data_IF_027122918826
#
_entry.id   IF_027122918826
#
_cell.length_a   1.000
_cell.length_b   1.000
_cell.length_c   1.000
_cell.angle_alpha   90.00
_cell.angle_beta   90.00
_cell.angle_gamma   90.00
#
_symmetry.space_group_name_H-M   'P 1'
#
loop_
_entity.id
_entity.type
_entity.pdbx_description
1 polymer ?
#
# COMPACT_ATOMS: atom_id res chain seq x y z
N UNK A 1 -2.65 18.10 43.51
CA UNK A 1 -3.37 17.26 43.99
C UNK A 1 -2.74 15.76 42.88
N UNK A 2 -2.34 14.66 43.01
CA UNK A 2 -1.57 13.78 42.60
C UNK A 2 -2.08 12.63 42.39
N UNK A 3 -3.01 12.62 40.25
CA UNK A 3 -3.71 11.84 40.01
C UNK A 3 -2.45 11.06 39.37
N UNK A 4 -2.56 9.65 40.53
CA UNK A 4 -1.95 8.51 39.86
C UNK A 4 -2.63 7.79 38.69
N UNK A 5 -2.07 8.32 37.95
CA UNK A 5 -2.93 7.13 36.58
C UNK A 5 -2.30 5.89 36.53
N UNK A 6 -3.29 5.28 36.86
CA UNK A 6 -3.29 3.54 37.27
C UNK A 6 -4.04 3.29 35.76
N UNK A 7 -3.24 3.09 34.52
CA UNK A 7 -3.67 2.38 33.15
C UNK A 7 -4.10 0.80 33.39
N UNK A 8 -5.38 0.63 32.85
CA UNK A 8 -5.76 -0.98 32.91
C UNK A 8 -5.94 -1.46 31.11
N UNK A 9 -6.21 -0.36 30.45
CA UNK A 9 -6.07 -0.47 29.14
C UNK A 9 -5.32 -0.02 28.15
N UNK A 10 -4.64 -0.28 27.19
CA UNK A 10 -4.18 0.39 26.48
C UNK A 10 -5.03 1.20 24.61
N UNK A 11 -6.17 0.24 24.96
CA UNK A 11 -7.11 0.45 23.69
C UNK A 11 -7.41 1.92 23.56
N UNK A 12 -7.14 2.18 22.12
CA UNK A 12 -7.42 3.60 21.89
C UNK A 12 -9.53 4.04 21.38
N UNK A 13 -10.05 4.95 21.60
CA UNK A 13 -11.18 4.62 21.87
C UNK A 13 -11.43 5.08 20.25
N UNK A 14 -12.73 5.68 19.56
CA UNK A 14 -12.66 5.80 18.13
C UNK A 14 -12.46 7.11 17.44
N UNK A 15 -12.33 8.01 18.76
CA UNK A 15 -11.90 9.69 17.99
C UNK A 15 -9.74 9.47 18.10
N UNK A 16 -9.17 8.42 18.12
CA UNK A 16 -7.92 8.22 18.00
C UNK A 16 -7.02 8.41 19.69
N UNK A 17 -8.11 8.57 20.75
CA UNK A 17 -7.21 9.01 22.06
C UNK A 17 -7.43 8.01 23.31
N UNK A 18 -6.82 7.82 24.07
CA UNK A 18 -7.02 6.98 25.44
C UNK A 18 -7.73 7.45 26.24
N UNK A 19 -9.25 6.40 26.49
CA UNK A 19 -9.95 7.06 27.38
C UNK A 19 -9.31 7.22 28.82
N UNK A 20 -9.58 8.12 29.88
CA UNK A 20 -9.47 8.84 31.03
C UNK A 20 -9.32 7.97 31.93
N UNK A 21 -8.45 7.26 32.67
CA UNK A 21 -8.74 5.92 33.60
C UNK A 21 -8.25 7.16 35.08
N UNK A 22 -9.57 6.48 36.10
CA UNK A 22 -8.82 7.46 37.48
C UNK A 22 -8.51 6.72 38.56
N UNK A 23 -8.14 6.62 39.12
CA UNK A 23 -7.34 5.71 40.67
C UNK A 23 -7.54 6.89 41.91
N UNK A 24 -8.22 5.87 42.40
CA UNK A 24 -8.45 6.70 43.92
C UNK A 24 -7.29 6.76 44.88
N UNK A 25 -6.67 7.73 45.42
CA UNK A 25 -5.49 7.18 45.84
C UNK A 25 -6.39 7.29 47.30
N UNK A 26 -6.43 5.96 48.29
CA UNK A 26 -6.73 5.84 49.48
C UNK A 26 -5.07 6.35 50.28
N UNK A 27 -5.49 7.02 51.26
CA UNK A 27 -4.27 7.51 52.39
C UNK A 27 -4.40 8.61 52.78
N UNK A 28 -4.88 9.98 52.42
CA UNK A 28 -4.92 11.00 53.00
C UNK A 28 -6.38 11.54 53.48
N UNK A 29 -6.84 11.51 54.19
CA UNK A 29 -8.43 12.80 54.83
C UNK A 29 -8.02 14.02 54.26
N UNK A 30 -9.15 14.42 53.62
CA UNK A 30 -8.69 15.47 53.08
C UNK A 30 -10.23 16.27 53.69
N UNK A 31 -10.76 16.20 54.62
CA UNK A 31 -11.86 16.91 54.96
C UNK A 31 -11.59 18.58 54.75
N UNK A 32 -12.37 19.21 53.99
CA UNK A 32 -12.05 20.72 53.87
C UNK A 32 -12.35 21.75 52.79
N UNK A 33 -12.33 20.75 51.35
CA UNK A 33 -12.66 21.45 50.11
C UNK A 33 -13.66 20.89 49.48
N UNK A 34 -14.82 21.78 49.38
CA UNK A 34 -16.42 21.28 48.73
C UNK A 34 -15.93 21.52 47.43
N UNK A 35 -15.53 20.78 46.30
CA UNK A 35 -15.89 20.76 45.09
C UNK A 35 -17.10 20.89 44.54
N UNK A 36 -17.25 22.45 44.24
CA UNK A 36 -18.50 22.34 44.18
C UNK A 36 -18.96 22.39 42.26
N UNK A 37 -20.21 21.97 41.83
CA UNK A 37 -20.56 21.15 40.76
C UNK A 37 -20.13 20.09 40.38
N UNK A 38 -19.81 18.94 40.55
CA UNK A 38 -19.75 17.61 40.07
C UNK A 38 -20.49 16.55 40.57
N UNK A 39 -21.32 16.34 40.14
CA UNK A 39 -22.59 15.02 40.57
C UNK A 39 -21.92 13.89 41.75
N UNK A 40 -21.87 13.42 43.10
CA UNK A 40 -21.36 12.82 44.07
C UNK A 40 -20.84 11.57 43.46
N UNK A 41 -21.61 10.82 42.66
CA UNK A 41 -21.73 9.87 41.80
C UNK A 41 -21.62 9.71 40.16
N UNK A 42 -20.20 9.67 39.78
CA UNK A 42 -19.78 9.57 38.73
C UNK A 42 -19.59 7.88 39.13
N UNK A 43 -20.36 7.17 38.12
CA UNK A 43 -20.17 5.76 38.03
C UNK A 43 -19.19 5.56 36.94
N UNK A 44 -17.62 5.17 37.30
CA UNK A 44 -16.73 5.26 36.37
C UNK A 44 -17.07 4.71 35.26
N UNK A 45 -16.78 4.92 34.12
CA UNK A 45 -17.25 4.34 32.63
C UNK A 45 -16.73 3.15 32.78
N UNK A 46 -17.54 1.79 32.61
CA UNK A 46 -17.35 0.75 33.17
C UNK A 46 -16.35 0.30 31.71
N UNK A 47 -15.46 0.18 31.86
CA UNK A 47 -14.13 -0.25 30.78
C UNK A 47 -14.56 -1.05 30.25
N UNK A 48 -15.30 -1.35 29.51
CA UNK A 48 -15.56 -2.51 28.18
C UNK A 48 -14.24 -3.40 28.22
N UNK A 49 -14.51 -4.47 28.45
CA UNK A 49 -13.52 -5.62 28.82
C UNK A 49 -12.92 -5.38 27.32
N UNK A 50 -11.73 -5.05 26.90
CA UNK A 50 -11.29 -5.39 25.72
C UNK A 50 -11.60 -6.35 25.43
N UNK A 51 -11.73 -6.82 24.31
CA UNK A 51 -11.34 -8.16 23.45
C UNK A 51 -9.52 -8.53 23.10
N UNK A 52 -8.96 -9.20 23.75
CA UNK A 52 -7.54 -8.96 22.88
C UNK A 52 -7.48 -10.00 21.74
N UNK A 53 -7.26 -9.17 21.17
CA UNK A 53 -6.64 -10.05 19.16
C UNK A 53 -5.51 -10.94 19.67
N UNK A 54 -5.16 -11.90 19.46
CA UNK A 54 -3.80 -13.10 19.00
C UNK A 54 -4.35 -13.88 18.28
N UNK A 55 -2.91 -13.80 17.46
CA UNK A 55 -2.32 -15.54 17.52
C UNK A 55 -2.94 -16.28 18.51
N UNK A 56 -3.37 -17.93 18.25
CA UNK A 56 -3.67 -18.65 18.82
C UNK A 56 -2.27 -19.98 18.17
N UNK A 57 -1.37 -20.07 18.89
CA UNK A 57 -0.25 -21.33 18.69
C UNK A 57 -0.88 -22.52 18.48
N UNK A 58 -2.07 -22.58 19.63
CA UNK A 58 -2.46 -23.99 19.69
C UNK A 58 -3.07 -24.63 17.95
N UNK A 59 -3.93 -23.26 17.50
CA UNK A 59 -4.38 -23.81 16.12
C UNK A 59 -3.83 -24.36 15.37
N UNK A 60 -2.37 -23.71 15.34
CA UNK A 60 -1.16 -24.87 14.21
C UNK A 60 -0.83 -25.84 14.67
N UNK A 61 -1.02 -26.08 15.72
CA UNK A 61 -0.55 -27.80 16.38
C UNK A 61 -2.28 -28.76 16.13
N UNK A 62 -3.49 -27.63 15.99
CA UNK A 62 -3.97 -29.17 16.09
C UNK A 62 -4.39 -29.81 14.58
N UNK A 63 -5.27 -30.96 14.66
CA UNK A 63 -4.98 -31.74 13.29
C UNK A 63 -6.31 -31.22 12.78
N UNK A 64 -5.32 -31.70 11.02
CA UNK A 64 -6.48 -30.98 10.02
C UNK A 64 -7.38 -32.07 9.60
N UNK A 65 -8.26 -32.07 8.64
CA UNK A 65 -9.03 -33.24 8.46
C UNK A 65 -8.27 -34.65 7.77
N UNK A 66 -6.79 -34.58 7.61
CA UNK A 66 -5.86 -35.34 7.29
C UNK A 66 -5.23 -35.74 8.31
N UNK A 67 -5.35 -35.32 9.37
CA UNK A 67 -4.50 -35.78 10.70
C UNK A 67 -3.27 -34.59 10.85
N UNK A 68 -2.69 -33.75 9.83
CA UNK A 68 -1.20 -32.54 9.98
C UNK A 68 -1.75 -31.95 10.87
N UNK A 69 -0.89 -31.32 11.21
CA UNK A 69 -0.84 -29.90 11.98
C UNK A 69 -1.41 -28.81 10.70
N UNK A 70 -2.05 -27.87 11.10
CA UNK A 70 -2.85 -26.50 10.63
C UNK A 70 -1.41 -25.67 10.22
N UNK A 71 -0.34 -25.96 9.72
CA UNK A 71 0.60 -24.99 9.55
C UNK A 71 0.61 -23.46 8.83
N UNK A 72 -0.63 -24.44 7.36
CA UNK A 72 -1.39 -23.08 6.58
C UNK A 72 -1.88 -22.32 7.10
N UNK A 73 -2.05 -22.12 8.46
CA UNK A 73 -2.87 -21.53 9.49
C UNK A 73 -2.33 -19.89 9.41
N UNK A 74 -0.55 -20.47 9.69
CA UNK A 74 0.35 -19.30 9.64
C UNK A 74 0.41 -18.53 8.25
N UNK A 75 -0.04 -17.14 8.51
CA UNK A 75 -0.06 -16.86 7.19
C UNK A 75 1.28 -15.47 7.24
N UNK A 76 2.54 -15.44 6.52
CA UNK A 76 3.49 -14.88 5.77
C UNK A 76 3.25 -14.42 4.70
N UNK A 77 4.35 -13.16 4.50
CA UNK A 77 4.51 -12.12 3.55
C UNK A 77 5.61 -11.47 3.63
N UNK A 78 5.44 -11.15 2.32
CA UNK A 78 7.11 -10.06 2.21
C UNK A 78 6.91 -8.55 2.79
N UNK A 79 8.05 -8.22 3.01
CA UNK A 79 8.09 -6.79 3.78
C UNK A 79 8.84 -5.88 2.99
N UNK A 80 7.93 -5.44 1.67
CA UNK A 80 8.40 -4.65 0.59
C UNK A 80 8.71 -2.98 0.95
N UNK A 81 9.94 -2.86 0.57
CA UNK A 81 9.93 -1.21 0.63
C UNK A 81 10.13 -0.64 -0.67
N UNK A 82 10.27 -1.30 -1.77
CA UNK A 82 10.27 -0.57 -3.14
C UNK A 82 10.38 -1.63 -3.89
N UNK A 83 9.95 -1.01 -5.31
CA UNK A 83 10.44 -2.06 -6.65
C UNK A 83 11.64 -1.22 -7.42
N UNK A 84 12.42 -2.45 -8.07
CA UNK A 84 13.23 -1.96 -9.21
C UNK A 84 13.00 -3.13 -10.46
N UNK A 85 13.39 -2.18 -11.15
CA UNK A 85 13.56 -3.34 -12.90
C UNK A 85 14.64 -3.90 -13.09
N UNK A 86 14.66 -4.97 -13.36
CA UNK A 86 15.93 -6.03 -13.59
C UNK A 86 16.08 -5.47 -15.10
N UNK A 87 15.89 -4.39 -15.34
CA UNK A 87 16.74 -4.19 -17.21
C UNK A 87 17.90 -4.78 -17.00
N UNK A 88 18.26 -5.12 -18.48
CA UNK A 88 19.47 -5.51 -18.93
C UNK A 88 20.56 -4.07 -18.55
N UNK A 89 21.71 -4.75 -18.02
CA UNK A 89 22.34 -3.67 -17.40
C UNK A 89 23.25 -3.08 -18.62
N UNK A 90 22.70 -3.77 -19.84
CA UNK A 90 23.76 -3.11 -21.13
C UNK A 90 22.89 -2.48 -21.88
N UNK A 91 21.69 -2.23 -22.01
CA UNK A 91 21.01 -1.62 -23.27
C UNK A 91 19.78 -1.21 -22.89
N UNK A 92 19.48 -0.10 -22.63
CA UNK A 92 17.54 -0.10 -22.62
C UNK A 92 16.91 0.05 -23.71
N UNK A 93 15.76 -0.19 -23.70
CA UNK A 93 14.93 0.12 -24.89
C UNK A 93 13.27 0.72 -24.08
N UNK A 94 12.75 1.72 -25.12
CA UNK A 94 11.79 2.20 -24.59
C UNK A 94 10.53 2.20 -25.80
N UNK A 95 9.03 1.73 -25.33
CA UNK A 95 8.33 1.72 -26.54
C UNK A 95 6.90 2.49 -25.54
N UNK A 96 7.05 3.71 -26.59
CA UNK A 96 5.62 4.68 -26.46
C UNK A 96 4.50 4.81 -26.86
N UNK A 97 3.32 4.59 -26.18
CA UNK A 97 2.19 4.21 -26.28
C UNK A 97 1.15 5.68 -25.75
N UNK A 98 -0.17 5.68 -25.82
CA UNK A 98 -0.94 6.75 -25.42
C UNK A 98 -1.22 6.70 -24.03
N UNK A 99 -0.62 5.87 -23.06
CA UNK A 99 -0.70 5.54 -21.96
C UNK A 99 0.60 6.95 -21.35
N UNK A 100 1.43 6.63 -22.23
CA UNK A 100 2.91 7.34 -22.17
C UNK A 100 2.45 8.67 -22.63
N UNK A 101 1.16 9.22 -23.24
CA UNK A 101 1.27 11.01 -23.27
C UNK A 101 1.44 11.65 -22.50
N UNK A 102 1.43 13.23 -22.63
CA UNK A 102 0.76 13.83 -21.79
C UNK A 102 0.52 15.09 -22.57
N UNK A 103 -0.39 16.01 -21.81
CA UNK A 103 -1.31 17.00 -22.72
C UNK A 103 -0.88 18.08 -21.54
N UNK A 104 -0.73 19.47 -22.11
CA UNK A 104 0.36 20.51 -21.25
C UNK A 104 -1.22 21.62 -21.96
N UNK A 105 -1.83 22.06 -21.25
CA UNK A 105 -2.46 23.02 -20.53
C UNK A 105 -2.29 24.51 -20.04
N UNK A 106 -3.09 25.67 -20.10
CA UNK A 106 -2.59 26.46 -19.54
C UNK A 106 -3.27 26.47 -18.18
N UNK A 107 -3.65 25.27 -17.83
CA UNK A 107 -4.14 25.20 -16.09
C UNK A 107 -3.03 24.70 -15.71
N UNK A 108 -2.04 24.02 -16.43
CA UNK A 108 -0.64 23.68 -15.84
C UNK A 108 0.38 24.66 -15.23
N UNK A 109 -0.01 25.89 -16.12
CA UNK A 109 1.13 27.17 -15.65
C UNK A 109 0.70 27.57 -14.31
N UNK A 110 1.72 27.35 -13.47
CA UNK A 110 1.53 27.38 -11.59
C UNK A 110 1.50 29.21 -11.53
N UNK A 111 0.13 29.16 -10.80
CA UNK A 111 -0.37 30.58 -10.56
C UNK A 111 0.59 31.20 -9.29
N UNK A 112 1.21 30.00 -8.31
CA UNK A 112 2.15 30.51 -7.33
C UNK A 112 2.90 28.96 -7.10
N UNK A 113 3.98 29.58 -6.59
CA UNK A 113 5.11 28.59 -6.12
C UNK A 113 5.70 28.28 -4.72
N UNK A 114 4.74 27.60 -3.62
CA UNK A 114 5.22 27.14 -2.49
C UNK A 114 6.60 25.94 -2.64
N UNK A 115 7.33 26.92 -2.34
CA UNK A 115 8.99 26.27 -1.62
C UNK A 115 9.00 25.18 -0.32
N UNK A 116 8.91 23.58 -0.73
CA UNK A 116 9.47 22.97 0.77
C UNK A 116 11.16 22.24 0.20
N UNK A 117 12.17 22.95 0.77
CA UNK A 117 13.63 22.39 0.23
C UNK A 117 13.75 20.34 0.33
N UNK A 118 14.37 19.84 -0.75
CA UNK A 118 15.09 18.50 -0.32
C UNK A 118 16.44 18.78 -0.83
N UNK A 119 16.92 18.21 0.03
CA UNK A 119 18.81 18.71 -0.06
C UNK A 119 19.44 17.71 -1.35
N UNK A 120 20.06 18.74 -1.87
CA UNK A 120 21.27 18.28 -2.94
C UNK A 120 20.84 19.35 -4.24
N UNK A 121 20.74 20.22 -4.93
CA UNK A 121 20.55 21.30 -5.42
C UNK A 121 19.68 21.73 -5.95
N UNK A 122 19.73 23.20 -5.25
CA UNK A 122 18.93 23.90 -5.00
C UNK A 122 18.54 25.13 -6.07
N UNK A 123 17.55 25.10 -7.49
CA UNK A 123 17.56 26.01 -8.16
C UNK A 123 15.66 25.90 -8.59
N UNK A 124 15.56 27.25 -7.73
CA UNK A 124 14.41 27.27 -7.66
C UNK A 124 13.35 27.61 -9.05
N UNK A 125 13.17 26.72 -9.87
CA UNK A 125 13.03 27.12 -11.27
C UNK A 125 11.57 28.34 -11.18
N UNK A 126 11.56 29.27 -11.64
CA UNK A 126 10.71 30.40 -11.72
C UNK A 126 9.92 29.82 -13.61
N UNK A 127 8.81 30.64 -13.88
CA UNK A 127 8.06 30.34 -14.94
C UNK A 127 8.62 30.93 -16.18
N UNK A 128 9.87 32.23 -15.52
CA UNK A 128 10.42 32.76 -16.92
C UNK A 128 11.71 31.99 -17.30
N UNK A 129 12.35 31.10 -16.03
CA UNK A 129 13.29 30.38 -16.45
C UNK A 129 12.89 28.94 -17.17
N UNK A 130 11.73 28.61 -17.30
CA UNK A 130 11.18 27.75 -17.43
C UNK A 130 10.96 27.91 -19.11
N UNK A 131 10.58 29.17 -19.22
CA UNK A 131 10.26 29.66 -20.25
C UNK A 131 11.68 29.80 -21.38
N UNK A 132 12.60 30.09 -20.98
CA UNK A 132 13.78 30.37 -21.12
C UNK A 132 14.68 28.97 -21.57
N UNK A 133 14.06 27.98 -21.01
CA UNK A 133 15.41 26.75 -20.96
C UNK A 133 15.12 25.94 -22.67
N UNK A 134 15.72 25.89 -23.12
CA UNK A 134 15.98 25.39 -24.31
C UNK A 134 15.74 23.14 -24.21
N UNK A 135 14.89 23.47 -25.33
CA UNK A 135 14.29 21.75 -25.34
C UNK A 135 15.72 20.88 -24.95
N UNK A 136 17.01 20.93 -25.32
CA UNK A 136 17.68 19.97 -25.01
C UNK A 136 18.17 20.59 -23.04
N UNK A 137 18.04 21.39 -22.70
CA UNK A 137 18.17 21.61 -20.77
C UNK A 137 16.86 20.71 -20.75
N UNK A 138 15.57 21.21 -21.31
CA UNK A 138 14.64 20.15 -20.51
C UNK A 138 14.60 18.93 -20.28
N UNK A 139 15.19 18.31 -21.96
CA UNK A 139 15.83 16.88 -21.61
C UNK A 139 16.54 16.49 -20.57
N UNK A 140 17.57 16.76 -20.24
CA UNK A 140 18.87 16.99 -19.46
C UNK A 140 18.21 16.75 -18.29
N UNK A 141 17.48 17.48 -18.05
CA UNK A 141 17.00 17.58 -16.32
C UNK A 141 15.81 16.47 -16.16
N UNK A 142 14.77 16.43 -16.83
CA UNK A 142 14.09 15.57 -16.93
C UNK A 142 14.68 13.82 -16.91
N UNK A 143 16.10 13.88 -18.34
CA UNK A 143 17.09 12.46 -17.67
C UNK A 143 17.47 12.24 -16.87
N UNK A 144 17.95 13.64 -15.49
CA UNK A 144 18.66 14.09 -14.17
C UNK A 144 17.72 13.05 -13.18
N UNK A 145 16.48 13.80 -13.53
CA UNK A 145 15.60 13.51 -12.62
C UNK A 145 15.04 11.94 -12.47
N UNK A 146 14.86 11.13 -13.89
CA UNK A 146 14.56 10.05 -13.88
C UNK A 146 15.93 9.07 -13.73
N UNK A 147 16.38 9.18 -13.75
CA UNK A 147 18.01 8.72 -13.40
C UNK A 147 17.88 8.53 -11.81
N UNK A 148 18.07 9.75 -11.16
CA UNK A 148 18.38 9.69 -9.40
C UNK A 148 16.98 9.50 -8.51
N UNK A 149 15.88 9.09 -9.75
CA UNK A 149 14.22 7.87 -8.77
C UNK A 149 14.08 6.89 -8.85
N UNK A 150 14.73 6.52 -10.44
CA UNK A 150 14.25 4.84 -11.07
C UNK A 150 15.34 4.08 -11.23
N UNK A 151 16.53 4.75 -11.74
CA UNK A 151 17.75 4.27 -11.74
C UNK A 151 18.94 4.91 -11.24
N UNK A 152 19.08 4.98 -9.56
CA UNK A 152 20.11 5.82 -8.89
C UNK A 152 21.56 4.71 -8.76
N UNK A 153 21.36 3.46 -8.64
CA UNK A 153 22.11 2.42 -8.98
C UNK A 153 22.88 2.35 -10.12
N UNK A 154 22.47 2.72 -11.59
CA UNK A 154 23.29 2.55 -12.43
C UNK A 154 23.26 3.91 -13.05
N UNK A 155 24.50 4.77 -12.73
CA UNK A 155 24.61 6.01 -13.26
C UNK A 155 25.18 6.11 -14.75
N UNK A 156 25.65 4.79 -14.98
CA UNK A 156 26.12 4.77 -16.48
C UNK A 156 25.05 4.99 -17.69
N UNK A 157 24.22 4.64 -17.18
CA UNK A 157 22.50 4.44 -18.23
C UNK A 157 22.58 5.70 -18.71
N UNK A 158 23.08 6.52 -18.05
CA UNK A 158 22.39 7.99 -18.24
C UNK A 158 22.53 8.86 -19.83
N UNK A 159 23.52 8.46 -20.37
CA UNK A 159 23.28 8.54 -22.33
C UNK A 159 22.20 7.94 -22.81
N UNK A 160 21.64 6.63 -22.27
CA UNK A 160 20.86 6.08 -22.96
C UNK A 160 19.38 6.75 -22.13
N UNK A 161 19.23 7.01 -21.09
CA UNK A 161 17.80 7.78 -20.37
C UNK A 161 18.00 8.94 -21.36
N UNK A 162 18.97 9.90 -21.17
CA UNK A 162 19.31 10.99 -22.35
C UNK A 162 18.10 10.82 -23.48
N UNK A 163 18.76 9.39 -24.28
CA UNK A 163 18.03 9.09 -25.45
C UNK A 163 17.15 9.07 -25.69
N UNK A 164 16.65 8.45 -24.52
CA UNK A 164 15.16 8.08 -24.49
C UNK A 164 14.05 9.07 -24.37
N UNK A 165 14.72 9.89 -23.42
CA UNK A 165 13.95 11.18 -22.84
C UNK A 165 13.61 12.38 -24.04
N UNK A 166 14.80 12.50 -25.07
CA UNK A 166 14.95 13.08 -26.16
C UNK A 166 13.89 12.50 -27.46
N UNK A 167 13.36 11.51 -27.28
CA UNK A 167 12.90 10.55 -28.36
C UNK A 167 11.35 10.79 -27.63
N UNK A 168 10.58 10.51 -26.75
CA UNK A 168 9.81 10.78 -26.02
C UNK A 168 9.02 12.67 -26.36
N UNK A 169 10.23 13.48 -26.02
CA UNK A 169 10.16 14.68 -25.60
C UNK A 169 9.79 15.13 -27.39
N UNK A 170 10.05 14.35 -28.46
CA UNK A 170 10.26 14.78 -29.29
C UNK A 170 10.93 16.31 -30.15
N UNK A 171 10.58 16.97 -30.97
CA UNK A 171 10.61 18.18 -31.83
C UNK A 171 9.69 19.09 -31.37
N UNK A 172 10.11 19.55 -30.15
CA UNK A 172 8.55 20.53 -29.53
C UNK A 172 8.73 21.77 -30.19
N UNK A 173 9.06 22.15 -31.47
CA UNK A 173 9.01 23.55 -32.30
C UNK A 173 8.43 22.41 -33.54
N UNK A 174 7.74 21.69 -33.47
CA UNK A 174 7.31 21.08 -34.75
C UNK A 174 6.51 19.12 -33.77
N UNK A 175 6.22 18.10 -34.42
CA UNK A 175 5.25 17.06 -33.59
C UNK A 175 6.02 16.67 -32.87
N UNK A 176 6.16 16.65 -31.24
CA UNK A 176 5.97 15.71 -30.28
C UNK A 176 5.12 14.56 -30.59
N UNK A 177 5.93 14.02 -30.89
CA UNK A 177 4.57 12.40 -30.73
C UNK A 177 4.11 11.61 -28.89
N UNK A 178 4.57 12.74 -27.89
CA UNK A 178 3.84 12.28 -26.91
C UNK A 178 3.81 13.32 -25.95
N UNK A 179 4.07 14.30 -26.08
CA UNK A 179 3.29 16.17 -25.75
C UNK A 179 2.52 16.43 -26.66
N UNK A 180 1.38 16.72 -26.32
CA UNK A 180 0.48 17.39 -26.47
C UNK A 180 0.27 18.97 -26.29
N UNK A 181 1.07 20.04 -26.72
CA UNK A 181 1.36 21.44 -26.52
C UNK A 181 0.27 21.90 -27.07
N UNK A 182 -0.83 22.12 -25.78
CA UNK A 182 -1.91 23.43 -25.69
C UNK A 182 -1.39 24.46 -26.19
N UNK A 183 -2.47 25.42 -26.17
CA UNK A 183 -1.89 27.06 -26.34
C UNK A 183 -1.74 27.75 -25.16
N UNK A 184 -0.64 28.41 -25.56
CA UNK A 184 0.61 29.30 -24.70
C UNK A 184 1.40 28.33 -23.80
N UNK A 185 1.29 26.78 -24.16
CA UNK A 185 2.31 26.03 -23.45
C UNK A 185 3.48 25.94 -24.05
N UNK A 186 4.87 25.51 -22.83
CA UNK A 186 5.75 25.20 -23.44
C UNK A 186 6.84 24.29 -22.77
N UNK A 187 8.15 23.71 -23.53
CA UNK A 187 8.39 22.43 -23.20
C UNK A 187 8.78 22.54 -21.39
N UNK A 188 9.17 23.99 -21.07
CA UNK A 188 10.18 24.15 -19.97
C UNK A 188 9.47 24.04 -18.87
N UNK A 189 7.52 23.90 -18.68
CA UNK A 189 6.75 23.44 -17.72
C UNK A 189 6.39 21.92 -17.36
N UNK A 190 7.28 21.01 -18.10
CA UNK A 190 7.35 19.63 -17.56
C UNK A 190 8.49 20.08 -16.75
N UNK A 191 9.77 20.75 -16.11
CA UNK A 191 9.90 20.96 -15.41
C UNK A 191 10.15 21.30 -13.90
N UNK A 192 8.23 21.62 -13.97
CA UNK A 192 7.54 21.73 -12.21
C UNK A 192 7.68 20.16 -11.50
N UNK A 193 8.41 20.39 -10.63
CA UNK A 193 8.39 19.02 -9.66
C UNK A 193 7.09 18.05 -9.73
N UNK A 194 6.20 18.44 -10.00
CA UNK A 194 4.56 17.59 -10.14
C UNK A 194 4.88 17.04 -11.17
N UNK A 195 5.14 17.44 -12.46
CA UNK A 195 5.29 17.09 -14.09
C UNK A 195 6.51 16.53 -14.18
N UNK A 196 7.33 17.02 -13.70
CA UNK A 196 8.47 16.26 -14.16
C UNK A 196 8.46 14.55 -13.27
N UNK A 197 8.32 14.49 -12.36
CA UNK A 197 7.73 13.49 -11.27
C UNK A 197 6.83 13.03 -12.42
N UNK A 198 5.27 12.96 -12.75
CA UNK A 198 4.86 11.98 -13.63
C UNK A 198 5.11 11.95 -14.90
N UNK A 199 6.19 12.90 -15.73
CA UNK A 199 6.75 12.39 -16.84
C UNK A 199 7.64 11.08 -16.44
N UNK A 200 8.33 11.53 -15.39
CA UNK A 200 9.64 10.65 -15.23
C UNK A 200 9.09 9.33 -15.14
N UNK A 201 7.95 9.24 -14.49
CA UNK A 201 6.91 8.02 -14.24
C UNK A 201 6.50 7.26 -15.59
N UNK A 202 6.06 7.79 -16.32
CA UNK A 202 5.82 7.36 -17.77
C UNK A 202 7.21 6.62 -18.65
N UNK A 203 8.14 7.56 -18.78
CA UNK A 203 9.10 7.05 -19.06
C UNK A 203 9.80 5.86 -19.00
N UNK A 204 9.90 5.47 -17.06
CA UNK A 204 9.90 4.43 -16.58
C UNK A 204 9.24 3.22 -17.05
N UNK A 205 8.06 3.90 -16.92
CA UNK A 205 7.06 2.82 -17.15
C UNK A 205 7.42 1.94 -19.03
N UNK A 206 7.63 3.11 -19.81
CA UNK A 206 8.05 3.13 -21.20
C UNK A 206 8.72 2.24 -21.16
N UNK A 207 10.34 2.15 -20.89
CA UNK A 207 11.32 1.59 -20.87
C UNK A 207 11.06 -0.22 -19.92
N UNK A 208 10.21 -0.14 -18.67
CA UNK A 208 10.41 -1.59 -18.56
C UNK A 208 9.54 -2.40 -19.33
N UNK A 209 8.18 -1.52 -19.64
CA UNK A 209 7.48 -2.62 -20.66
C UNK A 209 8.04 -2.74 -21.81
N UNK A 210 8.99 -1.98 -22.47
CA UNK A 210 10.26 -2.31 -23.40
C UNK A 210 11.07 -3.70 -23.43
N UNK A 211 11.41 -3.72 -21.91
CA UNK A 211 12.52 -4.49 -21.35
C UNK A 211 12.20 -6.14 -20.76
N UNK A 212 10.53 -6.72 -21.06
CA UNK A 212 10.14 -7.29 -20.49
C UNK A 212 9.15 -7.56 -19.75
N UNK A 213 8.87 -6.13 -19.33
CA UNK A 213 7.49 -5.85 -18.37
C UNK A 213 8.00 -6.39 -16.69
N UNK A 214 6.74 -6.58 -16.82
CA UNK A 214 6.45 -7.65 -15.41
C UNK A 214 7.48 -8.79 -14.82
N UNK A 215 7.80 -9.57 -16.62
CA UNK A 215 8.96 -10.66 -15.84
C UNK A 215 9.89 -10.10 -15.26
N UNK A 216 10.39 -8.57 -15.61
CA UNK A 216 11.67 -8.25 -14.97
C UNK A 216 11.24 -7.44 -13.85
N UNK A 217 10.18 -7.48 -13.19
CA UNK A 217 9.49 -6.39 -12.19
C UNK A 217 10.28 -7.03 -10.76
N UNK A 218 11.20 -6.32 -9.67
CA UNK A 218 11.62 -7.47 -8.74
C UNK A 218 10.90 -6.70 -7.44
N UNK A 219 10.62 -7.01 -6.58
CA UNK A 219 10.50 -6.74 -4.99
C UNK A 219 11.73 -6.09 -4.70
N UNK A 220 12.13 -4.70 -4.03
CA UNK A 220 13.03 -4.86 -2.88
C UNK A 220 12.58 -5.58 -1.20
N UNK A 221 12.90 -5.93 -0.72
CA UNK A 221 12.55 -6.43 0.65
C UNK A 221 12.90 -5.67 1.66
N UNK A 222 12.47 -5.24 2.90
CA UNK A 222 13.41 -4.88 4.12
C UNK A 222 14.62 -5.50 4.44
N UNK A 223 15.63 -5.09 4.43
CA UNK A 223 17.01 -5.72 5.03
C UNK A 223 16.76 -6.61 6.13
N UNK A 224 16.92 -6.04 7.06
CA UNK A 224 16.38 -6.78 8.16
C UNK A 224 15.83 -7.90 8.56
N UNK A 225 14.57 -7.41 8.11
CA UNK A 225 13.02 -8.27 8.43
C UNK A 225 12.43 -8.24 6.90
N UNK A 226 12.69 -9.21 6.10
CA UNK A 226 12.07 -9.36 5.02
C UNK A 226 10.33 -10.11 5.36
N UNK A 227 10.38 -10.94 6.03
CA UNK A 227 9.06 -11.62 5.97
C UNK A 227 8.58 -11.46 7.33
N UNK A 228 7.07 -10.73 7.19
CA UNK A 228 6.18 -10.80 8.02
C UNK A 228 5.39 -12.29 8.13
N UNK A 229 4.77 -11.90 9.78
CA UNK A 229 4.01 -13.50 9.61
C UNK A 229 3.24 -13.27 10.99
N UNK A 230 1.83 -13.76 10.97
CA UNK A 230 1.01 -13.32 11.88
C UNK A 230 1.17 -14.44 13.59
N UNK A 231 2.31 -15.12 13.53
CA UNK A 231 3.13 -15.45 14.70
C UNK A 231 2.98 -13.88 15.75
N UNK A 232 2.93 -14.09 16.74
CA UNK A 232 3.31 -12.89 17.71
C UNK A 232 2.31 -12.05 17.87
N UNK A 233 1.22 -12.14 16.88
CA UNK A 233 0.25 -10.98 16.66
C UNK A 233 -0.52 -11.03 18.30
N UNK A 234 -0.33 -9.90 19.07
CA UNK A 234 -1.44 -9.46 19.87
C UNK A 234 -1.73 -7.94 20.31
N UNK A 235 -3.02 -8.02 20.15
CA UNK A 235 -3.43 -5.95 20.27
C UNK A 235 -4.57 -6.03 21.40
N UNK A 236 -5.02 -5.13 22.12
CA UNK A 236 -6.17 -5.45 22.86
C UNK A 236 -7.40 -3.87 21.60
N UNK A 237 -8.68 -4.65 21.30
CA UNK A 237 -9.55 -3.75 20.91
C UNK A 237 -10.89 -3.43 21.55
N UNK A 238 -11.54 -2.73 21.89
CA UNK A 238 -12.87 -2.49 22.06
C UNK A 238 -14.07 -2.54 20.93
N UNK A 239 -13.43 -2.57 20.09
CA UNK A 239 -14.34 -2.78 18.45
C UNK A 239 -15.25 -4.47 18.82
N UNK A 240 -16.23 -4.40 18.31
CA UNK A 240 -17.36 -5.35 18.26
C UNK A 240 -16.47 -6.31 17.35
N UNK A 241 -16.95 -7.59 16.45
CA UNK A 241 -16.62 -8.21 15.52
C UNK A 241 -17.10 -9.82 15.26
N UNK A 242 -16.05 -10.51 14.71
CA UNK A 242 -16.30 -12.11 14.27
C UNK A 242 -15.35 -12.84 14.88
N UNK A 243 -15.45 -13.73 16.15
CA UNK A 243 -14.93 -14.73 16.71
C UNK A 243 -14.70 -15.71 15.64
N UNK A 244 -13.47 -15.97 15.22
CA UNK A 244 -12.77 -16.59 13.70
C UNK A 244 -12.91 -18.16 13.89
N UNK A 245 -13.48 -18.49 12.99
CA UNK A 245 -12.77 -20.46 12.48
C UNK A 245 -12.00 -20.56 13.41
N UNK A 246 -11.36 -21.54 14.07
CA UNK A 246 -9.93 -22.13 14.26
C UNK A 246 -9.33 -23.08 13.28
N UNK A 247 -10.07 -23.48 12.16
CA UNK A 247 -9.87 -23.85 11.46
C UNK A 247 -9.43 -23.67 9.74
N UNK A 248 -9.76 -22.04 9.71
CA UNK A 248 -9.56 -20.83 8.98
C UNK A 248 -8.40 -19.86 9.44
N UNK A 249 -8.49 -19.33 10.69
CA UNK A 249 -7.96 -18.29 10.88
C UNK A 249 -6.65 -18.32 11.94
N UNK A 250 -5.56 -18.29 12.04
CA UNK A 250 -4.90 -18.25 13.42
C UNK A 250 -5.19 -17.01 14.58
N UNK A 251 -5.87 -15.71 14.01
CA UNK A 251 -6.01 -14.83 15.22
C UNK A 251 -7.42 -15.83 15.42
N UNK A 252 -7.85 -15.15 16.91
CA UNK A 252 -8.98 -15.84 18.00
C UNK A 252 -9.72 -14.43 16.98
N UNK A 253 -9.87 -13.43 16.78
CA UNK A 253 -10.92 -12.30 16.89
C UNK A 253 -10.60 -11.33 15.51
N UNK A 254 -11.36 -11.13 14.70
CA UNK A 254 -11.68 -9.97 13.47
C UNK A 254 -12.41 -9.07 14.46
N UNK A 255 -11.32 -7.85 14.56
CA UNK A 255 -12.29 -6.57 14.71
C UNK A 255 -13.02 -5.69 13.64
N UNK A 256 -14.21 -5.40 13.50
CA UNK A 256 -15.17 -4.86 12.69
C UNK A 256 -14.71 -3.11 12.47
N UNK A 257 -14.06 -2.99 11.71
CA UNK A 257 -14.06 -1.42 11.46
C UNK A 257 -14.96 -0.90 10.52
N UNK A 258 -15.33 -1.78 9.44
CA UNK A 258 -16.54 -1.72 8.64
C UNK A 258 -17.29 -3.02 8.29
N UNK A 259 -19.03 -2.53 8.55
CA UNK A 259 -19.79 -3.94 8.33
C UNK A 259 -19.21 -4.98 6.71
N UNK A 260 -18.79 -3.98 6.13
CA UNK A 260 -18.38 -5.26 4.71
C UNK A 260 -17.30 -6.37 5.31
N UNK A 261 -16.07 -5.68 5.49
CA UNK A 261 -14.66 -6.67 5.90
C UNK A 261 -15.84 -7.40 7.00
N UNK A 262 -16.23 -7.73 8.05
CA UNK A 262 -16.86 -8.74 8.20
C UNK A 262 -17.98 -9.65 7.75
N UNK A 263 -18.56 -9.13 6.98
CA UNK A 263 -19.30 -9.55 6.10
C UNK A 263 -18.25 -10.92 4.90
N UNK A 264 -17.84 -9.78 4.60
CA UNK A 264 -16.24 -10.62 3.82
C UNK A 264 -15.74 -11.93 4.39
N UNK A 265 -15.56 -11.51 5.43
CA UNK A 265 -14.69 -12.78 6.46
C UNK A 265 -15.49 -13.86 6.72
N UNK A 266 -16.76 -13.75 6.84
CA UNK A 266 -18.09 -14.22 6.97
C UNK A 266 -18.38 -15.31 6.01
N UNK A 267 -18.35 -14.74 5.10
CA UNK A 267 -18.37 -15.54 3.97
C UNK A 267 -17.01 -16.35 3.18
N UNK A 268 -15.82 -16.18 3.70
CA UNK A 268 -14.64 -16.78 3.53
C UNK A 268 -14.93 -18.30 4.12
N UNK A 269 -15.16 -17.81 5.99
CA UNK A 269 -15.12 -18.86 6.68
C UNK A 269 -16.52 -20.15 5.99
N UNK A 270 -17.18 -19.84 5.35
CA UNK A 270 -17.97 -20.56 4.36
C UNK A 270 -17.79 -20.66 3.16
N UNK A 271 -16.32 -21.05 2.84
CA UNK A 271 -15.60 -21.31 1.41
C UNK A 271 -14.95 -22.79 1.48
N UNK A 272 -14.85 -23.74 0.58
CA UNK A 272 -13.81 -24.90 1.21
C UNK A 272 -12.97 -24.59 0.54
N UNK A 273 -12.66 -23.49 -0.46
CA UNK A 273 -11.24 -23.22 -1.17
C UNK A 273 -10.55 -22.49 -0.10
N UNK A 274 -10.92 -21.86 0.77
CA UNK A 274 -10.26 -20.79 1.95
C UNK A 274 -9.69 -21.79 2.84
N UNK A 275 -8.23 -21.99 3.14
CA UNK A 275 -7.82 -22.63 3.78
C UNK A 275 -7.10 -21.67 4.76
N UNK A 276 -6.86 -20.26 4.64
CA UNK A 276 -6.49 -19.11 6.01
C UNK A 276 -6.94 -17.78 5.59
N UNK A 277 -7.59 -17.53 6.74
CA UNK A 277 -7.12 -15.57 6.19
C UNK A 277 -6.95 -15.31 7.55
N UNK A 278 -6.30 -13.74 6.90
CA UNK A 278 -6.23 -12.89 7.99
C UNK A 278 -6.27 -11.61 7.65
N UNK A 279 -7.32 -10.52 8.80
CA UNK A 279 -7.13 -9.00 8.57
C UNK A 279 -5.83 -8.59 9.00
N UNK A 280 -5.49 -7.62 8.36
CA UNK A 280 -4.27 -6.38 8.05
C UNK A 280 -4.93 -5.60 8.92
N UNK A 281 -4.86 -6.31 10.35
CA UNK A 281 -5.07 -5.17 11.46
C UNK A 281 -3.42 -5.48 12.69
N UNK A 282 -2.75 -3.95 12.61
CA UNK A 282 -1.82 -4.38 13.77
C UNK A 282 -0.95 -5.12 13.33
N UNK A 283 -0.88 -6.04 11.29
CA UNK A 283 -0.12 -7.31 10.86
C UNK A 283 1.36 -6.09 10.28
N UNK A 284 0.89 -5.04 9.97
CA UNK A 284 2.01 -4.31 9.26
C UNK A 284 2.55 -4.69 7.80
N UNK A 285 1.33 -5.61 7.17
CA UNK A 285 1.25 -6.27 5.94
C UNK A 285 1.08 -4.45 5.36
N UNK A 286 1.99 -3.92 4.14
CA UNK A 286 2.24 -2.83 3.15
C UNK A 286 1.92 -3.12 2.03
N UNK A 287 2.53 -2.21 0.83
CA UNK A 287 2.19 -1.84 -0.42
C UNK A 287 2.68 -0.40 -0.23
N UNK A 288 4.22 -0.56 -1.00
CA UNK A 288 4.76 0.70 -0.85
C UNK A 288 3.84 1.26 -2.56
N UNK A 289 3.60 2.52 -2.31
CA UNK A 289 3.16 3.03 -4.14
C UNK A 289 3.81 4.65 -3.83
N UNK A 290 3.60 5.18 -5.27
CA UNK A 290 3.54 6.68 -5.79
C UNK A 290 2.58 7.19 -6.23
N UNK A 291 2.22 8.27 -5.95
CA UNK A 291 0.94 8.79 -6.05
C UNK A 291 1.71 10.83 -6.52
N UNK A 292 1.11 10.89 -7.28
CA UNK A 292 1.81 12.28 -7.73
C UNK A 292 3.11 12.83 -7.40
N UNK A 293 3.80 12.21 -7.85
CA UNK A 293 5.28 11.70 -7.01
C UNK A 293 5.48 11.80 -5.54
N UNK A 294 4.69 11.46 -4.75
CA UNK A 294 4.68 11.69 -3.17
C UNK A 294 4.60 9.38 -2.64
N UNK A 295 5.77 9.40 -2.12
CA UNK A 295 5.63 8.25 -1.84
C UNK A 295 4.57 7.62 -0.37
N UNK A 296 4.22 6.64 -0.75
CA UNK A 296 2.94 6.19 0.38
C UNK A 296 2.81 4.49 0.56
N UNK A 297 2.19 4.65 1.78
CA UNK A 297 1.90 3.28 2.12
C UNK A 297 0.37 2.72 1.93
N UNK A 298 0.29 2.07 1.00
CA UNK A 298 -1.50 1.11 0.75
C UNK A 298 -1.05 0.14 1.63
N UNK A 299 -2.53 -0.20 3.05
CA UNK A 299 -2.21 -1.43 3.81
C UNK A 299 -4.25 -2.08 3.56
N UNK A 300 -3.51 -3.28 2.55
CA UNK A 300 -4.64 -3.80 2.05
C UNK A 300 -5.48 -4.29 3.23
N UNK A 301 -7.06 -4.99 3.25
CA UNK A 301 -7.55 -5.34 4.57
C UNK A 301 -7.57 -6.64 4.63
N UNK A 302 -7.14 -7.87 3.95
CA UNK A 302 -7.27 -9.36 4.30
C UNK A 302 -6.02 -9.25 3.48
N UNK A 303 -5.47 -11.11 4.10
CA UNK A 303 -4.54 -12.14 3.10
C UNK A 303 -5.38 -13.27 3.29
N UNK A 304 -5.80 -13.89 1.91
CA UNK A 304 -6.09 -15.21 2.11
C UNK A 304 -5.54 -16.08 1.48
N UNK A 305 -5.23 -17.51 2.00
CA UNK A 305 -4.90 -18.65 1.38
C UNK A 305 -5.53 -18.73 0.90
N UNK A 306 -5.87 -19.52 -1.13
CA UNK A 306 -6.83 -20.71 -1.00
C UNK A 306 -6.00 -21.93 -1.92
N UNK A 307 -6.90 -22.74 -1.56
CA UNK A 307 -6.46 -24.01 -2.58
C UNK A 307 -7.18 -24.11 -4.11
N UNK A 308 -6.48 -23.81 -5.23
CA UNK A 308 -6.50 -23.44 -6.51
C UNK A 308 -6.29 -25.06 -6.75
N UNK A 309 -6.23 -26.14 -6.02
CA UNK A 309 -5.76 -27.71 -6.40
C UNK A 309 -4.35 -27.76 -6.73
N UNK A 310 -3.38 -26.70 -6.41
CA UNK A 310 -2.43 -27.37 -6.57
C UNK A 310 -1.60 -27.67 -5.70
N UNK A 311 -2.14 -27.71 -4.57
CA UNK A 311 -2.15 -28.71 -3.21
C UNK A 311 -1.66 -28.44 -1.56
N UNK A 312 -1.53 -28.86 -0.86
CA UNK A 312 -1.66 -28.15 0.53
C UNK A 312 -0.07 -27.12 0.73
N UNK A 313 1.05 -27.72 -0.17
CA UNK A 313 2.77 -26.82 -0.66
C UNK A 313 2.60 -25.90 -0.99
N UNK A 314 1.45 -25.61 -1.89
CA UNK A 314 1.46 -24.47 -3.01
C UNK A 314 0.43 -23.73 -3.33
N UNK A 315 -0.15 -23.43 -1.92
CA UNK A 315 -2.11 -22.23 -1.90
C UNK A 315 -1.51 -20.73 -2.47
N UNK A 316 -2.57 -20.58 -3.28
CA UNK A 316 -2.37 -19.10 -4.08
C UNK A 316 -2.68 -17.81 -3.10
N UNK A 317 -1.77 -16.77 -2.62
CA UNK A 317 -2.14 -15.97 -1.44
C UNK A 317 -2.96 -14.66 -2.38
N UNK A 318 -4.13 -14.61 -1.81
CA UNK A 318 -4.97 -13.23 -2.15
C UNK A 318 -4.72 -12.82 -1.00
N UNK A 319 -4.26 -11.16 -2.05
CA UNK A 319 -4.78 -9.97 -1.60
C UNK A 319 -5.78 -9.55 -1.51
N UNK A 320 -7.04 -9.32 -0.79
CA UNK A 320 -8.29 -8.70 -0.49
C UNK A 320 -8.22 -7.73 -0.18
N UNK A 321 -8.70 -6.41 -0.75
CA UNK A 321 -9.37 -5.15 -0.79
C UNK A 321 -10.94 -4.98 -0.51
N UNK A 322 -11.53 -4.56 0.15
CA UNK A 322 -12.92 -4.33 0.94
C UNK A 322 -12.85 -2.88 0.67
N UNK A 323 -13.76 -2.05 -0.17
CA UNK A 323 -13.73 -0.90 -0.61
C UNK A 323 -14.87 -0.30 -0.39
N UNK A 324 -15.07 0.85 0.11
CA UNK A 324 -16.46 1.47 -0.38
C UNK A 324 -16.14 2.85 -1.22
N UNK A 325 -16.49 4.19 -1.98
CA UNK A 325 -16.37 4.52 -2.89
C UNK A 325 -15.34 4.79 -3.46
N UNK A 326 -15.08 4.73 -4.59
CA UNK A 326 -13.95 5.31 -5.36
C UNK A 326 -13.43 6.82 -5.32
N UNK A 327 -12.01 6.80 -4.86
CA UNK A 327 -11.29 8.10 -5.07
C UNK A 327 -10.44 8.07 -5.78
N UNK A 328 -9.54 9.24 -6.46
CA UNK A 328 -8.63 8.87 -7.35
C UNK A 328 -7.04 8.39 -6.43
N UNK A 329 -6.70 8.51 -5.43
CA UNK A 329 -6.11 8.32 -4.59
C UNK A 329 -5.88 6.42 -4.70
N UNK A 330 -7.07 5.89 -4.34
CA UNK A 330 -7.60 4.31 -4.22
C UNK A 330 -6.99 3.35 -5.76
N UNK A 331 -7.25 4.35 -6.84
CA UNK A 331 -6.91 3.85 -7.87
C UNK A 331 -5.57 3.53 -8.20
N UNK A 332 -4.38 4.46 -7.39
CA UNK A 332 -3.19 4.40 -7.70
C UNK A 332 -2.63 3.37 -6.68
N UNK A 333 -3.50 3.03 -5.54
CA UNK A 333 -3.16 2.00 -4.93
C UNK A 333 -3.64 0.84 -4.98
N UNK A 334 -4.77 0.63 -6.05
CA UNK A 334 -5.05 -0.95 -6.68
C UNK A 334 -4.30 -1.09 -7.84
N UNK A 335 -3.91 0.24 -8.38
CA UNK A 335 -3.08 -0.18 -9.52
C UNK A 335 -2.06 -0.89 -9.64
N UNK A 336 -1.47 -0.46 -8.30
CA UNK A 336 0.15 -0.64 -7.95
C UNK A 336 -0.07 -1.79 -7.49
N UNK A 337 -0.76 -2.45 -6.61
CA UNK A 337 -0.72 -3.96 -5.84
C UNK A 337 -1.18 -4.70 -7.09
N UNK A 338 -1.78 -4.18 -8.68
CA UNK A 338 -1.97 -5.13 -9.37
C UNK A 338 -0.51 -5.36 -10.42
N UNK A 339 -0.04 -4.03 -10.53
CA UNK A 339 0.92 -4.24 -11.73
C UNK A 339 2.46 -4.20 -11.45
N UNK A 340 2.18 -3.38 -10.03
CA UNK A 340 3.34 -3.37 -9.31
C UNK A 340 4.04 -4.44 -8.36
N UNK A 341 2.88 -4.79 -7.31
CA UNK A 341 3.62 -5.48 -6.08
C UNK A 341 3.35 -7.39 -6.65
N UNK A 342 2.39 -7.43 -6.67
CA UNK A 342 2.14 -8.63 -6.86
C UNK A 342 2.72 -9.58 -8.30
N UNK A 343 3.10 -9.12 -9.14
CA UNK A 343 4.32 -9.53 -10.52
C UNK A 343 5.55 -9.50 -9.31
N UNK A 344 5.93 -8.36 -8.98
CA UNK A 344 7.32 -7.91 -8.47
C UNK A 344 7.48 -9.61 -7.24
N UNK A 345 6.39 -9.93 -6.43
CA UNK A 345 6.47 -10.73 -5.42
C UNK A 345 6.70 -12.04 -5.69
N UNK A 346 5.93 -12.49 -6.98
CA UNK A 346 5.88 -13.14 -7.31
C UNK A 346 7.10 -14.22 -8.15
N UNK A 347 7.79 -12.80 -9.08
CA UNK A 347 8.96 -12.86 -9.71
C UNK A 347 10.21 -13.05 -8.51
N UNK A 348 9.81 -12.72 -6.93
CA UNK A 348 10.92 -13.16 -6.13
C UNK A 348 11.19 -15.00 -5.67
N UNK A 349 9.84 -15.78 -5.95
CA UNK A 349 9.92 -17.46 -5.90
C UNK A 349 9.99 -17.65 -4.85
N UNK A 350 9.88 -16.40 -3.36
CA UNK A 350 10.48 -17.07 -2.28
C UNK A 350 8.97 -16.87 -1.11
N UNK A 351 8.14 -16.23 -1.95
CA UNK A 351 6.98 -16.04 -1.04
C UNK A 351 5.43 -16.70 -1.49
N UNK A 352 5.75 -18.05 -2.55
CA UNK A 352 4.52 -18.40 -2.88
C UNK A 352 3.96 -17.98 -4.43
N UNK A 353 2.87 -17.85 -4.46
CA UNK A 353 1.65 -17.50 -5.88
C UNK A 353 1.06 -16.41 -5.01
N UNK A 354 0.75 -15.10 -5.61
CA UNK A 354 0.07 -14.30 -4.87
C UNK A 354 -0.98 -13.54 -5.94
N UNK A 355 -1.89 -13.35 -5.67
CA UNK A 355 -3.04 -12.29 -6.58
C UNK A 355 -3.69 -10.89 -5.88
N UNK A 356 -4.50 -10.41 -6.38
CA UNK A 356 -5.06 -9.83 -6.06
C UNK A 356 -6.73 -9.07 -6.47
N UNK A 357 -7.31 -9.31 -5.71
CA UNK A 357 -8.86 -8.69 -5.66
C UNK A 357 -9.60 -7.63 -4.93
N UNK A 358 -10.37 -6.68 -5.64
CA UNK A 358 -11.12 -5.74 -5.36
C UNK A 358 -12.43 -6.08 -4.76
N UNK A 359 -13.23 -6.04 -3.84
CA UNK A 359 -14.61 -6.32 -3.46
C UNK A 359 -14.90 -4.81 -2.80
N UNK A 360 -16.06 -4.66 -3.60
CA UNK A 360 -16.87 -3.16 -3.23
C UNK A 360 -18.39 -3.22 -3.40
N UNK A 361 -19.09 -2.14 -3.06
CA UNK A 361 -20.31 -2.12 -3.42
C UNK A 361 -21.25 -2.74 -4.09
N UNK A 362 -20.49 -3.17 -5.48
CA UNK A 362 -21.41 -3.62 -6.82
C UNK A 362 -20.95 -5.31 -6.64
N UNK A 363 -20.22 -5.76 -5.89
CA UNK A 363 -19.41 -7.08 -5.82
C UNK A 363 -19.60 -7.82 -4.82
N UNK A 364 -19.75 -6.68 -3.81
CA UNK A 364 -19.96 -7.32 -2.12
C UNK A 364 -20.75 -8.72 -1.83
N UNK A 365 -21.93 -8.37 -2.57
CA UNK A 365 -22.99 -9.76 -2.60
C UNK A 365 -22.65 -11.03 -3.39
N UNK A 366 -21.35 -10.68 -4.24
CA UNK A 366 -21.16 -11.82 -5.07
C UNK A 366 -19.43 -12.55 -4.54
N UNK A 367 -19.38 -12.04 -3.33
CA UNK A 367 -17.51 -12.36 -2.88
C UNK A 367 -17.25 -13.35 -3.34
N UNK A 368 -18.12 -14.88 -2.69
CA UNK A 368 -17.58 -15.74 -3.19
C UNK A 368 -17.40 -16.13 -4.71
N UNK A 369 -18.29 -15.94 -5.87
CA UNK A 369 -17.89 -15.82 -6.83
C UNK A 369 -17.05 -15.43 -7.62
N UNK A 370 -16.69 -14.17 -6.98
CA UNK A 370 -15.09 -13.38 -7.28
C UNK A 370 -14.50 -14.38 -7.51
N UNK A 371 -14.31 -14.99 -6.20
CA UNK A 371 -12.77 -15.28 -5.56
C UNK A 371 -12.64 -16.71 -6.34
N UNK A 372 -13.89 -17.68 -6.84
CA UNK A 372 -14.06 -18.68 -7.21
C UNK A 372 -13.60 -18.41 -8.92
N UNK A 373 -14.22 -17.20 -9.23
CA UNK A 373 -13.93 -16.63 -10.91
C UNK A 373 -12.55 -16.49 -10.63
N UNK A 374 -11.81 -16.15 -10.27
CA UNK A 374 -10.29 -15.99 -9.95
C UNK A 374 -9.34 -16.71 -9.37
N UNK A 375 -9.78 -17.96 -8.95
CA UNK A 375 -9.32 -19.17 -9.10
C UNK A 375 -9.30 -19.69 -10.61
N UNK A 376 -10.45 -19.93 -10.98
CA UNK A 376 -10.35 -20.60 -12.46
C UNK A 376 -9.41 -19.71 -13.68
N UNK A 377 -8.82 -18.57 -12.89
CA UNK A 377 -8.03 -18.11 -14.22
C UNK A 377 -6.67 -18.50 -13.82
N UNK A 378 -6.40 -18.72 -12.46
CA UNK A 378 -5.23 -19.31 -12.02
C UNK A 378 -5.18 -20.74 -11.79
N UNK A 379 -6.03 -21.53 -12.45
CA UNK A 379 -5.38 -23.10 -12.29
C UNK A 379 -5.53 -23.18 -13.36
N UNK A 380 -4.73 -22.63 -14.58
CA UNK A 380 -4.53 -22.83 -15.79
C UNK A 380 -2.94 -22.73 -16.44
#
# INVERSE_FOLDING_TARGET
MGRGLRRRSYAVEPDGRLAPEYADIYGVPFSGFPVAGLPETRTPPTPKPGKTVRAVPERLLAPDETGRPRDYLEVTFPRVVGYHFDVPAERLRAKFDQAHRIVLTTQDIPTWVKNAPVVGASTVLTLEEAQAARPQTVAFRLATHLQQHHFRDRPWLFPQLLGITREWLGDPDGDSPNVDYGDETFPGLLLFAEKSSAVCEKIARAIVSASGGDQRLRAELAAADPRGTTVGVSFDTVKDGLTTDPAKCHLNFVPQDSDWETIVCGKLEHMLEVRAYVKNQSLGFRIPYTCEGKPGNYFPDLIVKLDDGHGPGDLLHLVLEVSGQKKKEKEAKVETAKTMWVPAVNNLGTFGRWAFLEIDGANLHKTMQEVRKLLKAHAG
#
